data_IF_142798196873
#
_entry.id   IF_142798196873
#
_cell.length_a   1.000
_cell.length_b   1.000
_cell.length_c   1.000
_cell.angle_alpha   90.00
_cell.angle_beta   90.00
_cell.angle_gamma   90.00
#
_symmetry.space_group_name_H-M   'P 1'
#
loop_
_entity.id
_entity.type
_entity.pdbx_description
1 polymer ?
#
# COMPACT_ATOMS: atom_id res chain seq x y z
N UNK A 1 26.22 16.71 14.70
CA UNK A 1 26.33 15.82 13.79
C UNK A 1 26.29 14.22 14.69
N UNK A 2 25.66 14.26 15.45
CA UNK A 2 25.68 12.65 16.33
C UNK A 2 24.56 12.11 16.76
N UNK A 3 23.36 12.65 15.54
CA UNK A 3 22.01 11.96 15.65
C UNK A 3 22.08 10.96 14.43
N UNK A 4 22.49 11.04 13.50
CA UNK A 4 22.17 9.99 12.80
C UNK A 4 23.25 8.70 12.27
N UNK A 5 24.02 8.59 13.36
CA UNK A 5 24.77 7.27 13.61
C UNK A 5 24.12 6.39 15.01
N UNK A 6 22.69 6.71 14.93
CA UNK A 6 21.88 6.16 15.95
C UNK A 6 21.38 5.46 15.19
N UNK A 7 20.49 5.64 14.18
CA UNK A 7 19.48 5.42 13.08
C UNK A 7 20.39 4.04 12.51
N UNK A 8 21.39 4.44 11.89
CA UNK A 8 22.63 3.18 10.84
C UNK A 8 22.13 1.89 12.16
N UNK A 9 22.55 2.29 13.60
CA UNK A 9 22.89 0.77 14.25
C UNK A 9 21.73 0.29 14.78
N UNK A 10 20.54 1.31 14.86
CA UNK A 10 18.98 0.56 14.84
C UNK A 10 18.87 -0.74 13.76
N UNK A 11 19.22 0.02 12.88
CA UNK A 11 18.56 -1.18 11.17
C UNK A 11 19.44 -2.19 11.34
N UNK A 12 20.85 -2.44 12.25
CA UNK A 12 22.44 -3.45 11.85
C UNK A 12 21.17 -4.86 12.77
N UNK A 13 20.49 -4.44 13.93
CA UNK A 13 20.77 -5.80 14.79
C UNK A 13 19.08 -6.10 14.57
N UNK A 14 18.79 -5.95 13.52
CA UNK A 14 17.09 -6.78 12.79
C UNK A 14 17.13 -8.01 12.04
N UNK A 15 18.70 -8.59 11.86
CA UNK A 15 18.70 -9.37 10.86
C UNK A 15 18.93 -11.25 11.40
N UNK A 16 18.33 -11.37 12.09
CA UNK A 16 18.83 -12.82 12.73
C UNK A 16 17.18 -13.44 12.87
N UNK A 17 16.04 -13.77 11.96
CA UNK A 17 15.44 -14.99 12.25
C UNK A 17 15.06 -15.97 10.71
N UNK A 18 16.01 -16.85 10.11
CA UNK A 18 15.66 -17.33 9.10
C UNK A 18 14.03 -18.00 9.50
N UNK A 19 13.03 -17.07 8.92
CA UNK A 19 12.12 -17.70 8.19
C UNK A 19 11.71 -17.53 7.01
N UNK A 20 11.18 -18.36 5.99
CA UNK A 20 10.92 -18.11 4.98
C UNK A 20 10.21 -17.12 4.70
N UNK A 21 10.51 -16.12 3.80
CA UNK A 21 9.91 -15.08 3.42
C UNK A 21 8.48 -15.34 2.55
N UNK A 22 7.26 -15.27 3.23
CA UNK A 22 5.86 -15.56 2.29
C UNK A 22 5.53 -13.59 2.43
N UNK A 23 4.80 -13.72 1.22
CA UNK A 23 4.26 -12.49 1.38
C UNK A 23 2.32 -12.57 1.75
N UNK A 24 2.34 -11.60 2.67
CA UNK A 24 1.28 -11.88 3.43
C UNK A 24 0.12 -10.56 2.86
N UNK A 25 -0.83 -11.66 2.58
CA UNK A 25 -2.12 -10.43 1.97
C UNK A 25 -3.30 -9.99 2.99
N UNK A 26 -3.36 -11.35 4.40
CA UNK A 26 -4.28 -10.82 4.87
C UNK A 26 -4.28 -10.16 6.31
N UNK A 27 -4.49 -8.87 6.22
CA UNK A 27 -3.97 -7.73 6.67
C UNK A 27 -5.20 -7.32 7.55
N UNK A 28 -5.29 -6.24 8.49
CA UNK A 28 -5.77 -4.60 8.75
C UNK A 28 -4.78 -3.84 9.37
N UNK A 29 -4.97 -2.50 8.61
CA UNK A 29 -4.30 -1.82 9.23
C UNK A 29 -4.42 -0.60 9.23
N UNK A 30 -3.88 0.80 10.28
CA UNK A 30 -4.27 1.85 10.12
C UNK A 30 -2.66 2.64 10.13
N UNK A 31 -3.21 4.02 9.72
CA UNK A 31 -1.85 5.19 9.28
C UNK A 31 -2.81 6.47 8.97
N UNK A 32 -1.19 7.37 8.42
CA UNK A 32 -1.84 8.57 7.92
C UNK A 32 -1.35 8.67 6.73
N UNK A 33 -1.79 9.36 6.00
CA UNK A 33 -1.71 9.71 4.77
C UNK A 33 -1.42 11.29 4.43
N UNK A 34 -0.32 11.72 3.62
CA UNK A 34 0.40 12.84 3.65
C UNK A 34 0.10 13.14 1.64
N UNK A 35 -0.45 14.14 1.54
CA UNK A 35 -0.87 14.43 0.16
C UNK A 35 -1.08 15.98 0.43
N UNK A 36 -2.34 16.49 -0.99
CA UNK A 36 -2.57 17.96 -0.76
C UNK A 36 -3.38 18.44 0.75
N UNK A 37 -4.53 16.92 1.01
CA UNK A 37 -4.92 16.94 2.06
C UNK A 37 -4.37 15.52 2.49
N UNK A 38 -4.42 16.05 4.60
CA UNK A 38 -3.39 14.65 5.12
C UNK A 38 -5.22 14.55 6.19
N UNK A 39 -4.72 13.05 6.89
CA UNK A 39 -5.70 12.71 7.34
C UNK A 39 -5.26 11.22 8.10
N UNK A 40 -5.83 10.79 8.55
CA UNK A 40 -5.75 9.08 9.12
C UNK A 40 -6.40 8.14 7.65
N UNK A 41 -5.71 6.73 7.54
CA UNK A 41 -6.30 6.24 7.21
C UNK A 41 -6.65 4.80 7.75
N UNK A 42 -7.72 3.80 7.38
CA UNK A 42 -7.52 2.54 7.50
C UNK A 42 -7.83 1.34 6.81
N UNK A 43 -7.24 0.31 6.07
CA UNK A 43 -7.21 -0.06 5.34
C UNK A 43 -7.17 -2.31 5.58
N UNK A 44 -7.67 -2.61 4.55
CA UNK A 44 -7.44 -4.17 5.15
C UNK A 44 -7.18 -4.66 3.77
N UNK A 45 -6.86 -6.26 3.73
CA UNK A 45 -6.84 -6.74 2.49
C UNK A 45 -6.58 -8.31 3.36
N UNK A 46 -7.37 -9.05 2.13
CA UNK A 46 -7.92 -10.93 2.67
C UNK A 46 -7.64 -11.37 1.54
N UNK A 47 -6.85 -12.47 1.17
CA UNK A 47 -7.33 -13.58 0.47
C UNK A 47 -8.36 -14.38 0.53
N UNK A 48 -8.56 -14.77 -0.43
CA UNK A 48 -10.02 -15.38 -0.72
C UNK A 48 -9.73 -16.62 -1.31
N UNK A 49 -8.79 -16.99 -2.12
CA UNK A 49 -8.43 -18.15 -2.55
C UNK A 49 -6.95 -18.23 -2.52
N UNK A 50 -6.38 -18.98 -3.92
CA UNK A 50 -5.01 -18.74 -4.20
C UNK A 50 -4.75 -17.87 -5.28
N UNK A 51 -5.68 -17.36 -6.24
CA UNK A 51 -5.60 -16.52 -6.64
C UNK A 51 -5.82 -15.05 -6.19
N UNK A 52 -6.73 -15.21 -5.74
CA UNK A 52 -8.01 -14.17 -5.40
C UNK A 52 -7.36 -13.19 -3.81
N UNK A 53 -7.14 -11.61 -4.23
CA UNK A 53 -7.10 -11.38 -2.69
C UNK A 53 -8.69 -10.00 -3.17
N UNK A 54 -8.97 -9.83 -2.25
CA UNK A 54 -9.54 -8.09 -1.99
C UNK A 54 -9.36 -7.61 -1.29
N UNK A 55 -9.51 -6.06 -1.28
CA UNK A 55 -8.64 -4.88 -0.93
C UNK A 55 -9.60 -3.65 -0.53
N UNK A 56 -9.83 -3.22 0.59
CA UNK A 56 -10.15 -2.06 0.84
C UNK A 56 -9.51 -1.25 2.05
N UNK A 57 -9.74 0.41 1.27
CA UNK A 57 -9.41 1.35 2.49
C UNK A 57 -10.22 2.97 2.77
N UNK A 58 -10.39 3.01 3.74
CA UNK A 58 -11.29 4.26 3.87
C UNK A 58 -10.33 5.04 4.66
N UNK A 59 -9.92 6.76 3.77
CA UNK A 59 -8.97 7.84 4.05
C UNK A 59 -9.98 9.13 4.73
N UNK A 60 -9.93 9.55 5.57
CA UNK A 60 -10.48 10.72 6.19
C UNK A 60 -9.35 12.27 6.11
N UNK A 61 -9.66 12.70 5.37
CA UNK A 61 -8.80 13.79 4.77
C UNK A 61 -9.10 15.17 4.96
N UNK A 62 -7.98 16.28 5.83
CA UNK A 62 -8.97 17.43 5.72
C UNK A 62 -7.54 18.29 5.92
N UNK A 63 -7.92 19.51 5.86
CA UNK A 63 -6.91 20.64 5.56
C UNK A 63 -7.96 22.01 5.41
N UNK A 64 -7.60 22.73 6.40
CA UNK A 64 -8.43 24.16 6.74
C UNK A 64 -9.98 24.59 5.75
N UNK A 65 -10.93 23.79 6.51
CA UNK A 65 -12.33 23.87 6.00
C UNK A 65 -12.94 22.78 4.74
N UNK A 66 -11.74 22.42 4.52
CA UNK A 66 -11.70 20.83 3.05
C UNK A 66 -11.63 19.64 4.12
N UNK A 67 -12.85 19.06 3.94
CA UNK A 67 -12.40 17.41 4.62
C UNK A 67 -13.52 16.93 3.01
N UNK A 68 -12.54 15.61 3.19
CA UNK A 68 -12.62 14.61 2.08
C UNK A 68 -12.84 13.51 2.29
N UNK A 69 -13.67 12.30 2.59
CA UNK A 69 -13.57 11.31 3.05
C UNK A 69 -13.52 10.35 1.64
N UNK A 70 -12.83 9.07 1.79
CA UNK A 70 -12.21 8.55 0.85
C UNK A 70 -12.53 6.82 0.62
N UNK A 71 -13.45 5.76 0.18
CA UNK A 71 -13.40 4.85 0.00
C UNK A 71 -12.92 4.29 -1.42
N UNK A 72 -12.01 3.80 -0.75
CA UNK A 72 -11.40 2.54 -1.74
C UNK A 72 -12.08 1.22 -1.81
N UNK A 73 -12.19 0.59 -3.03
CA UNK A 73 -12.28 -1.23 -2.43
C UNK A 73 -12.20 -1.79 -3.74
N UNK A 74 -11.16 -2.99 -4.12
CA UNK A 74 -11.00 -3.84 -5.19
C UNK A 74 -10.67 -5.49 -4.87
N UNK A 75 -10.46 -5.91 -5.97
CA UNK A 75 -10.05 -6.90 -6.03
C UNK A 75 -8.43 -7.00 -6.87
N UNK A 76 -7.38 -7.99 -6.52
CA UNK A 76 -6.27 -9.00 -7.00
C UNK A 76 -6.19 -9.58 -7.67
N UNK A 77 -6.14 -10.32 -8.75
CA UNK A 77 -5.88 -11.28 -9.23
C UNK A 77 -4.28 -11.75 -9.29
N UNK A 78 -3.62 -12.27 -8.34
CA UNK A 78 -2.42 -13.32 -8.53
C UNK A 78 -2.27 -13.99 -9.90
N UNK A 79 -1.26 -13.22 -10.64
CA UNK A 79 -1.26 -13.73 -12.09
C UNK A 79 -0.06 -15.38 -12.10
N UNK A 80 0.39 -15.53 -11.33
CA UNK A 80 1.34 -16.93 -11.34
C UNK A 80 2.43 -16.84 -12.35
N UNK A 81 2.12 -15.51 -12.75
CA UNK A 81 3.69 -15.36 -13.59
C UNK A 81 5.21 -14.80 -12.50
N UNK A 82 6.16 -15.29 -12.96
CA UNK A 82 7.07 -15.29 -11.97
C UNK A 82 8.31 -14.81 -13.11
N UNK A 83 9.16 -13.63 -12.31
CA UNK A 83 10.32 -13.23 -12.81
C UNK A 83 11.24 -14.08 -12.61
N UNK A 84 12.37 -14.65 -14.26
CA UNK A 84 12.75 -15.61 -13.91
C UNK A 84 14.29 -15.44 -12.70
N UNK A 85 14.65 -13.84 -12.76
CA UNK A 85 15.26 -13.12 -12.15
C UNK A 85 15.32 -13.17 -10.65
N UNK A 86 13.83 -13.14 -10.40
CA UNK A 86 12.94 -12.74 -8.84
C UNK A 86 11.80 -14.08 -8.48
N UNK A 87 12.16 -15.25 -8.62
CA UNK A 87 10.75 -16.20 -8.61
C UNK A 87 10.21 -16.30 -6.84
N UNK A 88 10.45 -15.34 -6.23
CA UNK A 88 9.66 -15.22 -5.09
C UNK A 88 9.18 -13.90 -5.11
N UNK A 89 8.75 -13.19 -6.31
CA UNK A 89 7.87 -12.39 -6.44
C UNK A 89 6.54 -12.99 -6.84
N UNK A 90 5.52 -12.25 -6.62
CA UNK A 90 4.52 -12.17 -6.97
C UNK A 90 3.63 -10.90 -7.92
N UNK A 91 3.23 -11.21 -8.89
CA UNK A 91 2.37 -9.97 -9.71
C UNK A 91 1.42 -10.23 -9.54
N UNK A 92 0.28 -9.27 -9.73
CA UNK A 92 -0.96 -9.26 -9.86
C UNK A 92 -1.80 -8.26 -10.77
N UNK A 93 -2.80 -8.59 -11.06
CA UNK A 93 -3.54 -7.72 -12.03
C UNK A 93 -4.29 -6.77 -10.67
N UNK A 94 -5.11 -5.68 -11.07
CA UNK A 94 -6.26 -5.17 -10.08
C UNK A 94 -6.84 -3.97 -10.45
N UNK A 95 -8.16 -4.15 -10.32
CA UNK A 95 -9.81 -3.83 -10.65
C UNK A 95 -10.48 -3.15 -9.57
N UNK A 96 -11.21 -2.03 -9.36
CA UNK A 96 -11.69 -1.51 -8.15
C UNK A 96 -12.60 -0.39 -8.49
N UNK A 97 -12.89 0.23 -7.64
CA UNK A 97 -14.15 1.58 -7.47
C UNK A 97 -13.31 2.52 -6.45
N UNK A 98 -13.50 3.77 -6.41
CA UNK A 98 -13.10 4.82 -5.53
C UNK A 98 -14.20 5.84 -5.12
N UNK A 99 -14.11 6.33 -4.25
CA UNK A 99 -15.91 6.98 -4.17
C UNK A 99 -15.15 8.60 -3.12
N UNK A 100 -15.39 9.61 -3.50
CA UNK A 100 -14.85 10.53 -2.98
C UNK A 100 -16.16 11.48 -2.30
N UNK A 101 -16.53 11.06 -0.49
CA UNK A 101 -17.31 11.48 -0.32
C UNK A 101 -17.01 13.20 0.16
N UNK A 102 -17.94 14.53 -0.73
CA UNK A 102 -17.62 15.73 -0.16
C UNK A 102 -19.30 16.10 -0.47
N UNK A 103 -19.29 17.37 -0.93
CA UNK A 103 -20.14 18.74 -0.93
C UNK A 103 -21.14 17.75 -2.34
N UNK A 104 -20.58 17.34 -3.31
CA UNK A 104 -20.66 16.37 -4.19
C UNK A 104 -20.19 14.68 -4.82
N UNK A 105 -20.68 14.08 -4.10
CA UNK A 105 -19.87 12.71 -4.48
C UNK A 105 -19.27 12.71 -5.54
N UNK A 106 -18.22 11.91 -5.75
CA UNK A 106 -17.38 11.27 -6.84
C UNK A 106 -17.20 9.74 -7.22
N UNK A 107 -17.65 9.30 -7.98
CA UNK A 107 -17.30 7.84 -8.25
C UNK A 107 -16.77 7.23 -9.24
N UNK A 108 -15.66 6.99 -9.37
CA UNK A 108 -14.54 6.28 -10.00
C UNK A 108 -13.90 4.89 -9.90
N UNK A 109 -13.80 4.06 -10.96
CA UNK A 109 -12.96 3.31 -11.24
C UNK A 109 -11.29 3.44 -11.03
N UNK A 110 -10.63 1.99 -11.22
CA UNK A 110 -9.63 1.87 -11.27
C UNK A 110 -9.09 0.41 -11.98
N UNK A 111 -7.98 0.56 -12.45
CA UNK A 111 -6.94 -1.11 -12.94
C UNK A 111 -5.75 -0.93 -12.98
N UNK A 112 -5.11 -1.90 -12.91
CA UNK A 112 -3.52 -1.26 -12.54
C UNK A 112 -3.17 -3.16 -12.82
N UNK A 113 -2.04 -2.58 -12.44
CA UNK A 113 -0.66 -3.84 -12.28
C UNK A 113 -0.03 -3.52 -11.07
N UNK A 114 0.80 -4.91 -10.05
CA UNK A 114 1.42 -4.62 -9.07
C UNK A 114 2.37 -5.75 -9.19
N UNK A 115 2.85 -5.53 -7.98
CA UNK A 115 4.20 -6.36 -8.07
C UNK A 115 4.41 -6.55 -6.12
N UNK A 116 4.48 -7.67 -5.79
CA UNK A 116 5.03 -7.50 -4.47
C UNK A 116 6.49 -9.01 -4.30
N UNK A 117 7.35 -8.00 -3.39
CA UNK A 117 9.18 -9.30 -3.27
C UNK A 117 9.43 -9.16 -2.33
N UNK A 118 9.48 -10.52 -1.32
CA UNK A 118 9.83 -10.37 -0.10
C UNK A 118 11.52 -10.86 -0.23
N UNK A 119 11.77 -9.00 0.12
CA UNK A 119 13.17 -8.96 0.24
C UNK A 119 13.84 -10.07 1.18
N UNK A 120 13.39 -9.82 2.64
CA UNK A 120 13.78 -10.70 3.43
C UNK A 120 12.91 -11.39 4.46
N UNK A 121 12.45 -12.55 5.39
CA UNK A 121 11.61 -12.84 5.92
C UNK A 121 10.72 -11.69 6.76
N UNK A 122 11.51 -10.50 6.87
CA UNK A 122 11.17 -9.45 7.63
C UNK A 122 10.90 -8.08 6.33
N UNK A 123 11.14 -8.19 5.95
CA UNK A 123 10.90 -6.83 4.67
C UNK A 123 10.01 -7.94 3.28
N UNK A 124 9.19 -6.61 2.97
CA UNK A 124 8.51 -6.92 1.79
C UNK A 124 8.77 -5.68 1.27
N UNK A 125 8.98 -5.30 -0.38
CA UNK A 125 8.72 -4.27 -1.39
C UNK A 125 6.99 -4.81 -2.26
N UNK A 126 6.83 -3.65 -2.25
CA UNK A 126 5.79 -3.78 -2.90
C UNK A 126 5.79 -2.31 -4.16
N UNK A 127 5.48 -2.77 -5.81
CA UNK A 127 4.95 -1.55 -6.64
C UNK A 127 3.71 -1.68 -7.34
N UNK A 128 2.94 -0.67 -7.34
CA UNK A 128 1.72 -0.84 -8.10
C UNK A 128 1.50 0.11 -9.34
N UNK A 129 1.58 0.16 -10.80
CA UNK A 129 0.63 1.13 -11.57
C UNK A 129 0.07 0.99 -11.66
N UNK A 130 -1.03 2.18 -11.73
CA UNK A 130 -2.76 1.99 -11.87
C UNK A 130 -3.16 3.09 -12.64
N UNK A 131 -4.24 3.07 -13.23
CA UNK A 131 -5.30 3.97 -14.08
C UNK A 131 -6.53 4.56 -13.40
N UNK A 132 -6.71 5.58 -12.75
CA UNK A 132 -7.83 6.08 -12.28
C UNK A 132 -8.64 6.72 -13.09
N UNK A 133 -10.01 6.72 -12.77
CA UNK A 133 -11.04 7.49 -13.42
C UNK A 133 -11.68 8.35 -12.48
N UNK A 134 -11.73 8.72 -11.37
CA UNK A 134 -12.27 9.70 -10.18
C UNK A 134 -11.76 11.14 -10.33
N UNK A 135 -12.58 11.76 -10.48
CA UNK A 135 -12.22 13.40 -10.28
C UNK A 135 -11.67 13.62 -11.62
N UNK A 136 -10.28 13.66 -11.75
CA UNK A 136 -9.35 14.19 -13.21
C UNK A 136 -8.89 12.53 -13.21
N UNK A 137 -9.01 12.14 -14.54
CA UNK A 137 -8.19 10.82 -14.90
C UNK A 137 -6.81 11.08 -14.98
N UNK A 138 -5.91 10.08 -13.96
CA UNK A 138 -5.22 10.12 -13.51
C UNK A 138 -3.71 8.73 -13.77
N UNK A 139 -2.63 8.26 -13.88
CA UNK A 139 -2.26 7.74 -13.62
C UNK A 139 -1.37 7.60 -12.35
N UNK A 140 -1.00 6.43 -11.61
CA UNK A 140 -0.44 6.65 -10.46
C UNK A 140 0.67 5.65 -10.45
N UNK A 141 1.90 5.90 -10.25
CA UNK A 141 2.96 4.66 -9.63
C UNK A 141 3.19 4.97 -8.54
N UNK A 142 2.74 4.05 -7.56
CA UNK A 142 3.20 3.56 -6.26
C UNK A 142 4.14 2.61 -5.55
N UNK A 143 5.22 2.72 -5.07
CA UNK A 143 6.15 2.21 -4.37
C UNK A 143 6.10 1.78 -2.76
N UNK A 144 6.56 0.54 -2.25
CA UNK A 144 6.56 0.67 -0.76
C UNK A 144 7.12 -0.27 -0.06
N UNK A 145 7.33 -0.67 1.41
CA UNK A 145 7.79 -1.24 1.84
C UNK A 145 7.06 -1.50 3.36
N UNK A 146 7.18 -2.82 3.43
CA UNK A 146 6.52 -3.51 4.74
C UNK A 146 7.68 -3.93 5.53
N UNK A 147 7.56 -3.52 6.64
CA UNK A 147 8.54 -4.13 7.95
C UNK A 147 8.11 -4.84 8.85
N UNK A 148 8.12 -6.16 8.75
CA UNK A 148 7.46 -6.59 9.57
C UNK A 148 8.44 -6.91 11.17
N UNK A 149 8.23 -6.26 12.33
CA UNK A 149 9.16 -6.74 13.82
C UNK A 149 8.50 -7.63 14.33
N UNK A 150 7.28 -8.37 14.12
CA UNK A 150 6.64 -9.52 14.62
C UNK A 150 6.60 -10.55 13.57
N UNK A 151 5.75 -11.54 14.11
CA UNK A 151 4.82 -12.04 12.74
C UNK A 151 3.98 -11.58 12.47
N UNK A 152 2.70 -10.98 13.36
CA UNK A 152 1.70 -10.73 13.24
C UNK A 152 1.48 -9.09 12.81
N UNK A 153 2.58 -8.37 13.04
CA UNK A 153 2.74 -7.04 13.08
C UNK A 153 3.90 -6.34 12.23
N UNK A 154 3.40 -5.46 11.69
CA UNK A 154 4.78 -4.11 10.48
C UNK A 154 3.99 -3.82 10.66
N UNK A 155 5.45 -2.34 9.88
CA UNK A 155 5.42 -0.76 9.79
C UNK A 155 5.12 -0.74 8.17
N UNK A 156 4.07 0.01 7.55
CA UNK A 156 4.21 0.18 6.44
C UNK A 156 4.32 1.49 6.08
N UNK A 157 4.99 1.65 4.75
CA UNK A 157 5.46 3.08 4.52
C UNK A 157 4.82 2.90 2.93
N UNK A 158 4.32 3.93 1.76
CA UNK A 158 3.74 4.10 0.53
C UNK A 158 4.55 5.23 0.25
N UNK A 159 4.88 5.21 -1.18
CA UNK A 159 4.56 6.83 -2.10
C UNK A 159 4.04 6.53 -3.18
N UNK A 160 3.15 7.34 -3.80
CA UNK A 160 2.36 7.38 -4.67
C UNK A 160 2.44 8.45 -5.78
N UNK A 161 2.93 8.77 -6.99
CA UNK A 161 3.49 9.31 -7.95
C UNK A 161 2.20 9.40 -8.88
N UNK A 162 1.77 10.71 -8.86
CA UNK A 162 0.76 10.76 -9.63
C UNK A 162 0.61 11.73 -10.81
N UNK A 163 0.50 11.55 -11.77
CA UNK A 163 -0.01 12.17 -13.01
C UNK A 163 -1.14 13.14 -13.36
N UNK A 164 -1.19 14.42 -13.94
CA UNK A 164 -2.55 15.31 -14.25
C UNK A 164 -2.89 16.36 -13.21
N UNK A 165 -1.82 16.56 -12.22
CA UNK A 165 -2.18 17.75 -11.58
C UNK A 165 -2.43 16.92 -10.36
N UNK A 166 -2.69 15.52 -9.94
CA UNK A 166 -3.09 14.77 -8.79
C UNK A 166 -1.50 15.30 -7.81
N UNK A 167 -1.81 15.48 -6.53
CA UNK A 167 -0.59 15.94 -5.60
C UNK A 167 -0.12 14.11 -5.27
N UNK A 168 0.91 13.48 -5.27
CA UNK A 168 1.73 12.51 -4.49
C UNK A 168 1.29 12.61 -3.63
N UNK A 169 1.14 11.29 -3.18
CA UNK A 169 0.61 11.13 -1.81
C UNK A 169 1.95 10.05 -1.17
N UNK A 170 1.90 10.44 0.39
CA UNK A 170 2.76 9.38 1.47
C UNK A 170 2.32 8.59 2.33
N UNK A 171 2.09 7.49 2.11
CA UNK A 171 1.44 7.28 3.61
C UNK A 171 2.37 6.33 4.50
N UNK A 172 2.22 6.09 5.73
CA UNK A 172 2.78 5.29 6.82
C UNK A 172 1.94 4.98 7.77
N UNK A 173 2.43 3.61 8.28
CA UNK A 173 1.06 3.10 8.73
C UNK A 173 2.11 1.92 9.41
N UNK A 174 0.63 1.49 10.48
CA UNK A 174 0.65 -0.33 11.20
C UNK A 174 0.11 -0.81 10.56
N UNK A 175 0.50 -2.51 10.27
CA UNK A 175 -0.65 -3.18 10.33
C UNK A 175 -0.59 -4.77 10.98
N UNK A 176 -1.95 -4.78 11.40
CA UNK A 176 -1.57 -6.38 11.81
C UNK A 176 -2.19 -7.30 10.75
N UNK A 177 -1.41 -8.38 10.96
CA UNK A 177 -1.52 -10.04 10.12
C UNK A 177 -2.42 -10.84 10.66
N UNK A 178 -2.99 -11.69 9.76
CA UNK A 178 -4.12 -13.14 10.87
C UNK A 178 -4.07 -13.88 9.75
#
# INVERSE_FOLDING_TARGET
MKKSILLVAVCASLFTAAATADIRWDYVGAGYTDANLDGPYIEGSMRLDNNWVVDASFTALSKHHYDVNVLQAGVKYLTGFRLDFSPKTQTYVLAGFETQFRDADKTGGYVGVGARHPLTPQVELYSEASYHTIADNHASLAGGIAYYFSPDWAVRSNIALNSNDVKNEFRFGVSYQF
#
